data_IF_302361062740
#
_entry.id   IF_302361062740
#
_cell.length_a   1.000
_cell.length_b   1.000
_cell.length_c   1.000
_cell.angle_alpha   90.00
_cell.angle_beta   90.00
_cell.angle_gamma   90.00
#
_symmetry.space_group_name_H-M   'P 1'
#
loop_
_entity.id
_entity.type
_entity.pdbx_description
1 polymer ?
#
# COMPACT_ATOMS: atom_id res chain seq x y z
N UNK A 1 -8.20 -4.19 -8.57
CA UNK A 1 -8.31 -3.10 -7.74
C UNK A 1 -7.52 -1.96 -8.86
N UNK A 2 -7.98 -0.69 -9.17
CA UNK A 2 -7.41 -0.10 -10.49
C UNK A 2 -6.31 0.82 -9.64
N UNK A 3 -5.39 1.11 -10.07
CA UNK A 3 -4.20 1.56 -9.13
C UNK A 3 -4.56 3.11 -9.36
N UNK A 4 -5.28 3.76 -10.25
CA UNK A 4 -5.91 5.01 -9.87
C UNK A 4 -6.92 5.28 -8.79
N UNK A 5 -7.48 4.07 -8.15
CA UNK A 5 -8.24 4.16 -7.23
C UNK A 5 -7.07 4.20 -5.66
N UNK A 6 -6.47 3.22 -5.47
CA UNK A 6 -5.40 3.76 -4.51
C UNK A 6 -4.85 5.11 -4.58
N UNK A 7 -4.56 5.81 -5.29
CA UNK A 7 -3.90 6.85 -5.86
C UNK A 7 -4.93 7.83 -5.19
N UNK A 8 -6.08 7.60 -5.59
CA UNK A 8 -7.11 8.51 -4.74
C UNK A 8 -7.53 8.50 -3.55
N UNK A 9 -7.24 7.74 -2.78
CA UNK A 9 -7.08 7.13 -1.65
C UNK A 9 -8.67 6.41 -1.82
N UNK A 10 -8.70 6.13 -2.31
CA UNK A 10 -10.34 5.42 -2.08
C UNK A 10 -10.71 3.98 -2.52
N UNK A 11 -9.22 3.33 -1.39
CA UNK A 11 -9.39 1.96 -0.93
C UNK A 11 -10.53 1.64 0.26
N UNK A 12 -11.12 0.51 0.08
CA UNK A 12 -11.88 -0.04 0.80
C UNK A 12 -10.77 -1.04 2.15
N UNK A 13 -10.68 0.68 2.92
CA UNK A 13 -9.16 -0.26 4.11
C UNK A 13 -10.62 0.40 4.73
N UNK A 14 -10.59 -0.57 6.14
CA UNK A 14 -11.35 -0.20 7.08
C UNK A 14 -11.72 1.20 8.22
N UNK A 15 -10.23 2.14 8.01
CA UNK A 15 -9.93 3.33 8.51
C UNK A 15 -10.81 4.47 7.84
N UNK A 16 -11.11 4.22 6.56
CA UNK A 16 -12.21 4.81 5.44
C UNK A 16 -13.35 4.38 6.02
N UNK A 17 -14.12 2.91 5.86
CA UNK A 17 -14.79 2.40 6.04
C UNK A 17 -15.71 3.11 7.25
N UNK A 18 -14.68 3.06 8.24
CA UNK A 18 -14.86 3.78 9.48
C UNK A 18 -15.82 5.10 9.85
N UNK A 19 -14.71 5.70 8.88
CA UNK A 19 -15.08 7.46 8.41
C UNK A 19 -16.32 7.81 7.75
N UNK A 20 -16.85 6.86 6.95
CA UNK A 20 -18.15 6.99 6.40
C UNK A 20 -19.00 6.18 7.06
N UNK A 21 -19.10 5.63 8.28
CA UNK A 21 -19.92 4.75 9.13
C UNK A 21 -20.32 3.95 8.61
N UNK A 22 -19.66 2.57 7.70
CA UNK A 22 -19.75 1.57 7.43
C UNK A 22 -19.15 0.45 8.39
N UNK A 23 -18.17 0.74 8.60
CA UNK A 23 -17.57 -0.19 10.18
C UNK A 23 -17.83 0.56 11.71
N UNK A 24 -17.28 -0.40 12.55
CA UNK A 24 -17.59 0.08 13.95
C UNK A 24 -15.91 0.05 14.44
N UNK A 25 -15.04 -0.27 13.63
CA UNK A 25 -13.65 -0.26 13.59
C UNK A 25 -12.80 0.00 12.91
N UNK A 26 -11.77 1.08 12.68
CA UNK A 26 -10.91 1.30 11.83
C UNK A 26 -9.35 0.18 11.67
N UNK A 27 -9.25 -0.44 13.28
CA UNK A 27 -8.02 -1.43 13.79
C UNK A 27 -8.07 -2.65 12.64
N UNK A 28 -6.98 -2.83 12.25
CA UNK A 28 -6.68 -4.51 11.61
C UNK A 28 -6.90 -5.21 12.14
N UNK A 29 -7.30 -6.10 12.23
CA UNK A 29 -7.57 -7.28 12.88
C UNK A 29 -6.57 -8.33 13.16
N UNK A 30 -5.30 -8.08 12.36
CA UNK A 30 -3.96 -9.13 12.40
C UNK A 30 -3.01 -7.66 13.24
N UNK A 31 -3.19 -6.53 13.03
CA UNK A 31 -1.63 -5.62 13.36
C UNK A 31 -2.56 -4.95 14.50
N UNK A 32 -3.95 -4.77 14.49
CA UNK A 32 -4.43 -4.14 15.81
C UNK A 32 -3.94 -2.26 15.48
N UNK A 33 -3.46 -2.01 14.53
CA UNK A 33 -3.06 -0.88 13.83
C UNK A 33 -3.94 0.21 13.09
N UNK A 34 -4.47 1.54 12.81
CA UNK A 34 -5.06 1.74 12.65
C UNK A 34 -5.26 0.92 10.83
N UNK A 35 -6.12 0.69 10.02
CA UNK A 35 -5.82 0.07 8.44
C UNK A 35 -6.05 1.39 7.65
N UNK A 36 -5.24 1.80 7.51
CA UNK A 36 -4.64 2.75 6.35
C UNK A 36 -4.08 1.91 5.10
N UNK A 37 -4.41 2.23 3.77
CA UNK A 37 -4.42 1.85 2.63
C UNK A 37 -2.72 1.74 2.88
N UNK A 38 -1.68 2.64 2.91
CA UNK A 38 -0.54 2.62 3.58
C UNK A 38 0.18 1.57 4.45
N UNK A 39 -0.81 1.73 5.47
CA UNK A 39 -0.83 0.18 6.60
C UNK A 39 -0.96 -1.35 5.63
N UNK A 40 -2.13 -1.27 4.98
CA UNK A 40 -2.16 -2.71 3.85
C UNK A 40 -0.96 -2.94 3.00
N UNK A 41 -0.77 -1.59 2.11
CA UNK A 41 0.83 -1.54 1.28
C UNK A 41 2.54 -1.57 1.37
N UNK A 42 2.13 -1.14 2.45
CA UNK A 42 3.67 -1.15 3.43
C UNK A 42 3.79 -2.10 4.78
N UNK A 43 3.36 -2.15 5.63
CA UNK A 43 3.31 -2.50 7.03
C UNK A 43 2.72 -3.86 7.71
N UNK A 44 0.93 -3.98 6.65
CA UNK A 44 0.35 -5.19 7.04
C UNK A 44 0.70 -6.55 7.03
N UNK A 45 1.02 -7.35 8.18
CA UNK A 45 1.22 -8.39 8.66
C UNK A 45 0.50 -9.94 7.58
N UNK A 46 -0.69 -9.46 7.28
CA UNK A 46 -1.62 -10.41 6.42
C UNK A 46 -1.17 -10.71 5.03
N UNK A 47 -0.31 -9.19 4.58
CA UNK A 47 0.42 -9.16 3.32
C UNK A 47 1.42 -9.53 2.80
N UNK A 48 2.51 -9.76 4.18
CA UNK A 48 3.79 -10.13 4.34
C UNK A 48 4.29 -10.96 3.07
N UNK A 49 4.05 -12.10 2.60
CA UNK A 49 4.11 -12.72 1.19
C UNK A 49 4.23 -12.47 0.23
N UNK A 50 2.88 -11.23 -0.37
CA UNK A 50 2.49 -10.89 -1.18
C UNK A 50 3.40 -9.42 -1.70
N UNK A 51 3.41 -8.50 -0.57
CA UNK A 51 4.33 -7.10 -0.50
C UNK A 51 6.39 -8.00 -0.14
N UNK A 52 6.73 -9.01 -0.37
CA UNK A 52 7.91 -10.01 -0.72
C UNK A 52 7.53 -10.19 -1.88
N UNK A 53 7.19 -10.91 -2.74
CA UNK A 53 6.81 -11.10 -4.01
C UNK A 53 7.24 -10.05 -4.53
N UNK A 54 6.36 -8.74 -4.18
CA UNK A 54 6.12 -7.49 -5.41
C UNK A 54 7.96 -7.33 -5.14
N UNK A 55 8.49 -7.21 -3.68
CA UNK A 55 10.17 -6.65 -3.59
C UNK A 55 11.03 -7.39 -4.37
N UNK A 56 10.35 -8.87 -4.81
CA UNK A 56 11.34 -9.63 -5.35
C UNK A 56 11.18 -9.43 -7.15
N UNK A 57 10.48 -9.01 -7.48
CA UNK A 57 10.29 -8.38 -8.70
C UNK A 57 10.51 -7.54 -8.57
N UNK A 58 10.51 -6.22 -7.54
CA UNK A 58 10.85 -5.16 -7.96
C UNK A 58 12.53 -4.59 -8.18
N UNK A 59 13.13 -5.61 -6.89
CA UNK A 59 14.37 -6.16 -6.90
C UNK A 59 15.53 -5.56 -8.23
N UNK A 60 14.48 -6.29 -9.25
CA UNK A 60 15.26 -6.56 -10.46
C UNK A 60 15.68 -5.33 -11.47
N UNK A 61 14.25 -3.84 -11.13
CA UNK A 61 14.19 -3.04 -11.79
C UNK A 61 14.66 -1.63 -11.27
N UNK A 62 14.84 -1.52 -9.76
CA UNK A 62 14.72 -0.85 -8.53
C UNK A 62 16.01 -1.01 -7.64
N UNK A 63 17.35 -0.39 -7.42
CA UNK A 63 18.32 -0.77 -6.33
C UNK A 63 18.11 0.04 -5.25
N UNK A 64 16.68 0.42 -5.21
CA UNK A 64 16.39 2.04 -4.10
C UNK A 64 14.98 1.00 -3.17
N UNK A 65 14.81 1.13 -1.97
CA UNK A 65 13.69 0.61 -0.96
C UNK A 65 12.77 1.79 -1.70
N UNK A 66 11.39 1.12 -1.92
CA UNK A 66 10.95 1.88 -2.26
C UNK A 66 9.72 2.36 -0.85
N UNK A 67 8.93 4.03 -1.56
CA UNK A 67 8.01 4.70 -0.28
C UNK A 67 6.89 4.41 -0.79
N UNK A 68 5.87 4.50 0.06
CA UNK A 68 4.22 4.22 -0.31
C UNK A 68 4.25 5.43 -1.61
N UNK A 69 4.93 6.62 -1.05
CA UNK A 69 4.91 7.92 -2.63
C UNK A 69 5.09 7.28 -3.56
N UNK A 70 6.08 6.04 -3.84
CA UNK A 70 7.15 5.96 -4.73
C UNK A 70 6.15 5.04 -5.75
N UNK A 71 5.17 4.01 -4.89
CA UNK A 71 4.21 3.13 -5.45
C UNK A 71 2.90 3.86 -6.19
N UNK A 72 2.42 5.21 -5.92
CA UNK A 72 1.64 5.90 -6.06
C UNK A 72 1.56 6.89 -6.71
N UNK A 73 3.09 7.17 -7.51
CA UNK A 73 3.47 8.33 -8.25
C UNK A 73 2.99 8.00 -9.77
N UNK A 74 2.84 9.43 -10.26
CA UNK A 74 2.55 8.90 -11.49
C UNK A 74 3.77 8.98 -12.88
N UNK A 75 5.05 9.21 -12.26
CA UNK A 75 6.12 9.09 -12.62
C UNK A 75 6.66 7.17 -12.81
N UNK A 76 6.56 7.20 -14.21
CA UNK A 76 6.95 5.54 -14.51
C UNK A 76 8.24 5.59 -14.55
N UNK A 77 9.10 6.85 -14.60
CA UNK A 77 10.22 6.60 -14.58
C UNK A 77 11.30 5.82 -13.37
N UNK A 78 11.06 5.14 -13.87
CA UNK A 78 12.22 4.12 -12.72
C UNK A 78 13.52 4.92 -13.10
N UNK A 79 14.03 5.03 -12.27
CA UNK A 79 15.43 5.79 -11.77
C UNK A 79 16.42 5.20 -12.49
N UNK A 80 16.45 5.02 -13.35
CA UNK A 80 17.64 4.86 -14.54
C UNK A 80 18.77 5.80 -14.47
N UNK A 81 19.56 5.33 -12.82
CA UNK A 81 20.66 6.56 -12.56
C UNK A 81 22.30 5.74 -13.70
N UNK A 82 22.30 6.52 -13.92
CA UNK A 82 23.35 6.41 -15.63
C UNK A 82 24.85 6.68 -14.50
#
# INVERSE_FOLDING_TARGET
MQVSRLRSNHGICKDYLCRIGKLSSSLCDICNEIETLEHIVMQCRRYNAERNAMHCKLKKISHVPLSYSDLLSSNNQLFVEY
#
